data_IF_099844336040
#
_entry.id   IF_099844336040
#
_cell.length_a   1.000
_cell.length_b   1.000
_cell.length_c   1.000
_cell.angle_alpha   90.00
_cell.angle_beta   90.00
_cell.angle_gamma   90.00
#
_symmetry.space_group_name_H-M   'P 1'
#
loop_
_entity.id
_entity.type
_entity.pdbx_description
1 polymer ?
#
# COMPACT_ATOMS: atom_id res chain seq x y z
N UNK A 1 -19.39 -10.34 13.07
CA UNK A 1 -18.11 -9.32 14.57
C UNK A 1 -16.34 -9.96 13.98
N UNK A 2 -15.92 -9.38 14.58
CA UNK A 2 -14.65 -9.80 14.26
C UNK A 2 -14.10 -10.73 15.20
N UNK A 3 -13.63 -12.01 14.56
CA UNK A 3 -13.33 -13.39 15.12
C UNK A 3 -12.34 -13.81 15.27
N UNK A 4 -11.73 -13.83 16.54
CA UNK A 4 -9.94 -14.02 17.10
C UNK A 4 -9.67 -15.51 15.44
N UNK A 5 -8.84 -14.93 14.86
CA UNK A 5 -7.90 -16.04 14.04
C UNK A 5 -6.91 -15.89 14.58
N UNK A 6 -6.46 -17.50 15.43
CA UNK A 6 -4.64 -17.15 15.89
C UNK A 6 -4.01 -16.96 14.65
N UNK A 7 -2.44 -16.37 15.13
CA UNK A 7 -1.75 -16.32 13.95
C UNK A 7 -1.03 -17.81 13.39
N UNK A 8 -0.72 -18.30 12.36
CA UNK A 8 -0.18 -19.36 11.49
C UNK A 8 1.35 -18.68 10.95
N UNK A 9 2.34 -18.85 11.20
CA UNK A 9 4.02 -18.40 10.67
C UNK A 9 4.15 -19.57 9.35
N UNK A 10 4.36 -18.99 8.17
CA UNK A 10 4.40 -19.46 7.10
C UNK A 10 5.74 -18.78 6.41
N UNK A 11 7.14 -19.25 6.46
CA UNK A 11 8.41 -18.59 5.80
C UNK A 11 7.58 -18.07 4.50
N UNK A 12 6.81 -19.37 3.48
CA UNK A 12 6.96 -19.00 2.08
C UNK A 12 5.76 -17.71 2.11
N UNK A 13 4.62 -17.48 3.13
CA UNK A 13 3.40 -16.68 3.30
C UNK A 13 4.58 -14.98 3.23
N UNK A 14 5.74 -14.84 4.48
CA UNK A 14 6.34 -14.17 4.89
C UNK A 14 7.22 -13.62 3.56
N UNK A 15 7.63 -14.31 2.95
CA UNK A 15 8.46 -14.00 1.81
C UNK A 15 7.49 -13.29 0.46
N UNK A 16 6.40 -14.27 0.29
CA UNK A 16 5.61 -13.85 -0.79
C UNK A 16 5.24 -13.08 -0.86
N UNK A 17 4.34 -12.62 0.67
CA UNK A 17 3.11 -11.61 0.53
C UNK A 17 3.74 -10.48 1.57
N UNK A 18 4.27 -11.03 2.57
CA UNK A 18 4.34 -10.17 4.04
C UNK A 18 5.57 -9.04 3.23
N UNK A 19 6.91 -9.40 2.89
CA UNK A 19 7.87 -8.51 2.74
C UNK A 19 7.75 -7.68 1.33
N UNK A 20 6.35 -8.35 0.23
CA UNK A 20 6.97 -7.75 -0.65
C UNK A 20 5.95 -6.37 -0.37
N UNK A 21 4.87 -6.58 0.79
CA UNK A 21 3.63 -5.84 0.89
C UNK A 21 4.23 -5.39 1.97
N UNK A 22 4.84 -4.97 2.45
CA UNK A 22 5.44 -4.21 3.68
C UNK A 22 6.23 -3.22 2.59
N UNK A 23 7.40 -3.42 2.22
CA UNK A 23 7.82 -2.27 1.06
C UNK A 23 7.05 -1.59 0.30
N UNK A 24 6.18 -2.18 -0.27
CA UNK A 24 5.49 -1.31 -0.78
C UNK A 24 4.84 -0.50 -0.48
N UNK A 25 4.25 -0.93 0.92
CA UNK A 25 3.04 -0.13 1.97
C UNK A 25 4.31 1.28 2.23
N UNK A 26 5.68 0.67 2.45
CA UNK A 26 6.44 1.70 2.70
C UNK A 26 7.36 2.83 1.54
N UNK A 27 7.18 2.24 0.58
CA UNK A 27 7.51 3.29 -0.77
C UNK A 27 6.31 4.19 -1.06
N UNK A 28 4.87 3.40 -0.83
CA UNK A 28 4.05 3.59 -2.14
C UNK A 28 2.93 4.83 -0.50
N UNK A 29 2.93 4.66 0.58
CA UNK A 29 2.48 5.22 1.25
C UNK A 29 2.91 5.96 2.54
N UNK A 30 3.84 5.27 2.90
CA UNK A 30 4.41 6.01 4.58
C UNK A 30 5.27 6.82 4.33
N UNK A 31 6.46 6.39 2.80
CA UNK A 31 7.37 7.46 2.52
C UNK A 31 6.99 8.81 1.82
N UNK A 32 6.04 8.85 0.97
CA UNK A 32 5.33 9.72 0.72
C UNK A 32 4.11 10.79 1.21
N UNK A 33 3.67 10.11 2.19
CA UNK A 33 2.85 10.51 3.38
C UNK A 33 3.89 11.57 4.81
N UNK A 34 5.02 10.81 4.53
CA UNK A 34 5.82 11.83 5.36
C UNK A 34 6.14 12.96 4.82
N UNK A 35 6.28 12.52 3.52
CA UNK A 35 7.15 13.80 2.82
C UNK A 35 5.76 14.92 2.79
N UNK A 36 4.79 14.45 2.60
CA UNK A 36 3.94 15.25 2.55
C UNK A 36 3.36 16.16 3.35
N UNK A 37 3.53 15.51 4.35
CA UNK A 37 3.04 15.83 6.23
C UNK A 37 4.19 17.12 6.43
N UNK A 38 5.37 16.54 5.86
CA UNK A 38 6.92 17.20 6.42
C UNK A 38 6.72 18.95 5.68
N UNK A 39 6.14 18.79 4.10
CA UNK A 39 6.06 19.70 2.92
C UNK A 39 4.56 20.57 3.46
N UNK A 40 3.89 20.12 4.50
CA UNK A 40 2.69 20.99 5.06
C UNK A 40 3.23 21.98 6.35
N UNK A 41 4.47 21.28 7.01
CA UNK A 41 4.43 22.19 7.79
C UNK A 41 4.54 21.19 9.03
N UNK A 42 4.16 20.22 9.26
CA UNK A 42 3.90 19.17 10.36
C UNK A 42 5.88 18.87 10.79
N UNK A 43 5.88 18.96 11.93
CA UNK A 43 6.91 18.44 13.20
C UNK A 43 6.38 17.03 13.04
N UNK A 44 7.39 15.95 12.25
CA UNK A 44 7.03 14.73 12.49
C UNK A 44 8.20 13.64 13.37
N UNK A 45 7.76 13.21 13.96
CA UNK A 45 8.72 12.06 14.76
C UNK A 45 7.91 10.89 13.79
N UNK A 46 9.02 10.54 12.75
CA UNK A 46 8.70 9.68 12.13
C UNK A 46 8.45 8.30 12.53
N UNK A 47 9.79 7.70 13.65
CA UNK A 47 9.84 6.56 13.92
C UNK A 47 8.84 5.83 15.28
N UNK A 48 8.63 7.06 15.92
CA UNK A 48 7.54 6.53 16.86
C UNK A 48 6.23 6.78 16.75
N UNK A 49 6.08 7.41 15.00
CA UNK A 49 4.74 7.53 14.19
C UNK A 49 4.56 5.81 13.43
N UNK A 50 5.97 5.07 13.10
CA UNK A 50 6.03 3.76 12.14
C UNK A 50 5.62 2.67 13.72
N UNK A 51 6.29 2.83 14.91
CA UNK A 51 6.03 1.64 16.38
C UNK A 51 4.77 1.87 16.07
N UNK A 52 4.29 2.91 16.81
CA UNK A 52 2.93 2.87 17.28
C UNK A 52 1.90 2.27 15.75
N UNK A 53 1.71 2.68 14.41
CA UNK A 53 1.17 2.00 13.28
C UNK A 53 1.41 0.67 13.55
N UNK A 54 2.57 0.07 13.14
CA UNK A 54 3.25 -1.40 13.47
C UNK A 54 2.66 -2.04 14.74
N UNK A 55 2.76 -1.26 15.89
CA UNK A 55 2.35 -2.12 17.37
C UNK A 55 0.99 -2.21 17.01
N UNK A 56 -0.04 -1.43 16.55
CA UNK A 56 -1.46 -1.65 16.37
C UNK A 56 -1.60 -2.50 15.51
N UNK A 57 -0.98 -2.48 14.15
CA UNK A 57 -1.55 -3.61 13.32
C UNK A 57 -1.26 -4.83 13.55
N UNK A 58 -0.30 -5.36 14.37
CA UNK A 58 0.43 -6.48 15.47
C UNK A 58 -0.82 -6.62 15.94
N UNK A 59 -0.85 -5.74 16.84
CA UNK A 59 -2.57 -6.21 17.75
C UNK A 59 -3.67 -6.37 17.55
N UNK A 60 -3.94 -5.76 16.08
CA UNK A 60 -5.24 -6.15 15.74
C UNK A 60 -5.09 -7.15 15.03
N UNK A 61 -4.05 -7.53 14.47
CA UNK A 61 -3.56 -9.09 13.02
C UNK A 61 -4.57 -10.06 13.51
N UNK A 62 -4.54 -10.73 14.86
CA UNK A 62 -5.71 -11.54 14.94
C UNK A 62 -7.38 -11.41 14.83
N UNK A 63 -7.66 -10.15 14.25
CA UNK A 63 -8.44 -9.15 13.94
C UNK A 63 -8.82 -9.61 12.73
N UNK A 64 -8.31 -9.77 11.53
CA UNK A 64 -8.15 -9.34 10.50
C UNK A 64 -7.45 -8.18 9.78
N UNK A 65 -7.25 -7.65 10.62
CA UNK A 65 -6.13 -6.42 10.47
C UNK A 65 -4.79 -6.62 9.73
N UNK A 66 -4.67 -6.25 8.38
CA UNK A 66 -3.38 -7.06 7.61
C UNK A 66 -2.40 -6.23 7.76
N UNK A 67 -2.63 -4.69 7.57
CA UNK A 67 -1.79 -3.29 7.32
C UNK A 67 -2.53 -2.01 8.24
N UNK A 68 -1.55 -1.40 8.92
CA UNK A 68 -1.53 0.16 9.14
C UNK A 68 -0.71 0.79 8.52
N UNK A 69 -1.32 1.79 7.78
CA UNK A 69 0.25 2.79 7.29
C UNK A 69 -0.61 4.11 7.43
N UNK A 70 0.40 5.70 6.50
CA UNK A 70 -0.30 6.66 6.63
C UNK A 70 -1.00 6.37 5.28
N UNK A 71 -2.20 6.93 5.14
CA UNK A 71 -2.35 7.29 3.67
C UNK A 71 -2.13 8.11 3.20
N UNK A 72 -1.42 8.21 2.21
CA UNK A 72 -0.67 9.31 1.64
C UNK A 72 -1.81 10.41 1.23
N UNK A 73 -2.51 9.98 0.40
CA UNK A 73 -3.20 11.09 -0.47
C UNK A 73 -4.10 11.42 0.26
N UNK A 74 -5.02 10.63 1.55
CA UNK A 74 -5.80 11.04 2.24
C UNK A 74 -5.18 12.03 3.18
N UNK A 75 -4.24 11.76 3.05
CA UNK A 75 -3.76 12.74 4.39
C UNK A 75 -3.18 13.99 3.77
N UNK A 76 -3.16 14.15 2.55
CA UNK A 76 -2.60 15.45 1.78
C UNK A 76 -3.99 16.00 1.96
N UNK A 77 -5.29 15.32 1.28
CA UNK A 77 -6.53 16.26 1.43
C UNK A 77 -6.76 16.20 3.23
N UNK A 78 -6.73 15.89 4.05
CA UNK A 78 -7.31 16.36 5.63
C UNK A 78 -6.35 17.64 5.98
N UNK A 79 -4.59 17.02 5.16
CA UNK A 79 -3.92 18.82 5.41
C UNK A 79 -4.28 19.84 4.56
N UNK A 80 -4.83 20.05 3.78
CA UNK A 80 -5.30 21.08 2.93
C UNK A 80 -6.11 22.21 3.66
N UNK A 81 -5.47 23.67 3.52
CA UNK A 81 -6.85 24.79 4.23
C UNK A 81 -7.43 24.74 3.91
N UNK A 82 -8.12 24.14 3.13
CA UNK A 82 -9.71 23.73 2.72
C UNK A 82 -10.22 22.81 3.92
N UNK A 83 -9.67 22.20 4.47
CA UNK A 83 -9.81 21.06 5.86
C UNK A 83 -10.42 21.86 7.19
N UNK A 84 -9.87 23.04 7.55
CA UNK A 84 -9.28 23.84 8.37
C UNK A 84 -8.97 25.04 8.11
N UNK A 85 -9.17 25.98 8.50
CA UNK A 85 -7.87 27.10 8.21
C UNK A 85 -6.70 27.27 9.91
N UNK A 86 -7.28 26.56 10.94
CA UNK A 86 -6.31 26.59 11.64
C UNK A 86 -5.55 25.65 11.66
N UNK A 87 -4.10 25.10 11.14
CA UNK A 87 -3.36 24.39 10.86
C UNK A 87 -3.15 22.74 11.94
N UNK A 88 -3.42 23.49 13.24
CA UNK A 88 -3.65 22.59 14.66
C UNK A 88 -5.20 21.96 14.82
N UNK A 89 -5.86 22.19 13.61
CA UNK A 89 -7.24 21.78 14.20
C UNK A 89 -7.58 20.73 12.63
N UNK A 90 -7.13 20.68 11.99
CA UNK A 90 -6.94 19.88 10.62
C UNK A 90 -6.89 18.45 11.17
N UNK A 91 -6.65 17.60 11.86
CA UNK A 91 -6.88 16.37 12.31
C UNK A 91 -8.20 16.25 12.85
N UNK A 92 -9.12 16.94 12.91
CA UNK A 92 -10.73 16.99 12.92
C UNK A 92 -11.06 16.14 11.56
N UNK A 93 -10.35 16.68 10.29
CA UNK A 93 -11.03 16.08 9.12
C UNK A 93 -10.30 14.59 9.07
N UNK A 94 -9.31 14.02 9.50
CA UNK A 94 -8.84 12.98 9.55
C UNK A 94 -9.37 12.07 10.66
N UNK A 95 -9.91 12.43 11.72
CA UNK A 95 -10.98 12.14 12.94
C UNK A 95 -12.57 11.83 12.20
N UNK A 96 -12.90 12.90 11.20
CA UNK A 96 -13.60 12.76 10.37
C UNK A 96 -13.95 11.08 9.37
N UNK A 97 -12.85 11.31 9.00
CA UNK A 97 -12.52 9.97 7.67
C UNK A 97 -12.81 8.79 8.38
N UNK A 98 -11.76 8.96 9.56
CA UNK A 98 -11.74 7.74 10.15
C UNK A 98 -12.74 7.26 10.88
N UNK A 99 -14.06 8.36 11.13
CA UNK A 99 -15.70 7.80 12.09
C UNK A 99 -16.56 7.62 10.31
N UNK A 100 -16.38 8.54 9.26
CA UNK A 100 -17.00 7.17 7.70
C UNK A 100 -16.45 5.92 7.86
N UNK A 101 -15.09 5.47 7.83
CA UNK A 101 -14.90 4.40 7.86
C UNK A 101 -15.04 3.46 8.63
N UNK A 102 -15.26 4.05 10.17
CA UNK A 102 -15.61 2.91 10.64
C UNK A 102 -17.34 2.88 10.63
N UNK A 103 -18.14 3.30 9.94
CA UNK A 103 -19.50 3.65 9.26
C UNK A 103 -19.24 2.37 8.26
N UNK A 104 -18.37 3.01 7.30
CA UNK A 104 -18.69 2.06 5.93
C UNK A 104 -17.72 0.27 6.52
N UNK A 105 -17.27 0.25 6.96
CA UNK A 105 -16.52 -1.11 8.45
C UNK A 105 -18.08 -1.61 8.95
N UNK A 106 -19.03 -0.91 9.61
CA UNK A 106 -20.16 -1.74 9.83
C UNK A 106 -20.69 -2.38 8.80
N UNK A 107 -20.72 -1.94 7.89
CA UNK A 107 -21.36 -1.93 6.53
C UNK A 107 -20.75 -3.56 5.89
N UNK A 108 -19.90 -3.52 6.07
CA UNK A 108 -18.76 -4.39 5.69
C UNK A 108 -19.93 -5.62 5.04
N UNK A 109 -20.42 -6.28 6.32
CA UNK A 109 -20.85 -7.90 5.65
C UNK A 109 -21.81 -7.58 4.02
N UNK A 110 -22.93 -5.92 4.55
CA UNK A 110 -23.52 -5.57 3.64
C UNK A 110 -22.95 -5.73 2.25
N UNK A 111 -21.73 -5.14 1.84
CA UNK A 111 -21.15 -4.20 0.75
C UNK A 111 -20.53 -5.66 0.32
N UNK A 112 -20.22 -6.25 0.99
CA UNK A 112 -19.77 -7.99 0.51
C UNK A 112 -20.75 -9.01 -0.11
N UNK A 113 -21.64 -8.98 0.63
CA UNK A 113 -23.20 -9.66 0.15
C UNK A 113 -23.92 -9.23 -0.79
N UNK A 114 -23.70 -7.49 -1.12
CA UNK A 114 -23.75 -7.22 -2.23
C UNK A 114 -23.32 -7.96 -3.19
N UNK A 115 -21.82 -7.91 -3.15
CA UNK A 115 -20.85 -7.64 -4.15
C UNK A 115 -20.72 -9.77 -4.89
N UNK A 116 -21.52 -10.08 -3.44
CA UNK A 116 -21.50 -11.83 -3.95
C UNK A 116 -23.19 -12.22 -4.36
N UNK A 117 -24.03 -11.11 -4.53
CA UNK A 117 -24.84 -11.42 -5.58
C UNK A 117 -24.69 -10.84 -6.94
N UNK A 118 -23.71 -10.12 -7.18
CA UNK A 118 -23.04 -9.98 -8.41
C UNK A 118 -22.23 -11.30 -9.50
N UNK A 119 -22.75 -10.93 -10.64
CA UNK A 119 -21.66 -12.53 -11.27
C UNK A 119 -19.91 -12.05 -11.12
N UNK A 120 -19.34 -12.83 -11.24
CA UNK A 120 -17.77 -12.54 -11.33
C UNK A 120 -17.31 -11.90 -11.99
N UNK A 121 -17.80 -12.10 -13.42
CA UNK A 121 -17.24 -11.13 -14.30
C UNK A 121 -17.78 -9.78 -14.15
N UNK A 122 -18.71 -9.21 -13.41
CA UNK A 122 -18.55 -7.91 -13.27
C UNK A 122 -17.97 -7.33 -11.83
N UNK A 123 -17.55 -8.05 -10.75
CA UNK A 123 -16.85 -7.67 -9.96
C UNK A 123 -15.06 -7.50 -10.44
N UNK A 124 -14.95 -8.30 -11.19
CA UNK A 124 -13.21 -8.42 -12.26
C UNK A 124 -13.32 -7.20 -13.44
N UNK A 125 -14.60 -6.82 -13.65
CA UNK A 125 -14.68 -5.82 -14.70
C UNK A 125 -14.73 -4.75 -13.61
N UNK A 126 -15.70 -4.23 -13.13
CA UNK A 126 -15.47 -3.47 -11.90
C UNK A 126 -14.22 -2.94 -11.36
N UNK A 127 -13.34 -4.18 -10.96
CA UNK A 127 -12.21 -3.79 -10.43
C UNK A 127 -11.11 -3.46 -10.80
N UNK A 128 -11.19 -3.95 -12.31
CA UNK A 128 -10.46 -3.70 -13.46
C UNK A 128 -10.52 -2.32 -13.77
N UNK A 129 -11.71 -1.81 -13.81
CA UNK A 129 -12.13 -0.12 -14.12
C UNK A 129 -11.39 0.72 -12.82
N UNK A 130 -11.75 0.12 -11.76
CA UNK A 130 -10.95 1.14 -10.89
C UNK A 130 -9.80 0.79 -10.98
N UNK A 131 -9.07 -0.23 -11.12
CA UNK A 131 -7.61 -0.03 -11.04
C UNK A 131 -6.33 0.54 -12.39
N UNK A 132 -7.48 1.16 -13.38
CA UNK A 132 -6.96 1.25 -14.78
C UNK A 132 -6.07 2.45 -14.52
N UNK A 133 -6.97 3.48 -13.76
CA UNK A 133 -6.23 4.97 -13.60
C UNK A 133 -5.15 4.86 -12.64
N UNK A 134 -4.92 3.85 -11.78
CA UNK A 134 -3.94 3.39 -10.84
C UNK A 134 -2.78 3.18 -11.51
N UNK A 135 -2.83 1.96 -12.51
CA UNK A 135 -1.79 1.55 -13.08
C UNK A 135 -1.12 2.37 -14.22
N UNK A 136 -2.15 3.07 -15.00
CA UNK A 136 -1.87 4.00 -16.03
C UNK A 136 -0.78 5.21 -14.79
N UNK A 137 -1.05 5.27 -13.64
CA UNK A 137 -0.24 6.43 -13.37
C UNK A 137 1.21 6.27 -12.64
N UNK A 138 0.26 4.71 -12.12
CA UNK A 138 2.02 4.02 -11.70
C UNK A 138 3.17 3.46 -12.97
N UNK A 139 2.31 3.33 -13.96
CA UNK A 139 3.67 3.09 -14.74
C UNK A 139 4.20 3.74 -15.33
N UNK A 140 3.70 5.24 -15.67
CA UNK A 140 4.24 6.37 -16.17
C UNK A 140 4.97 7.10 -15.01
N UNK A 141 4.47 7.06 -13.57
CA UNK A 141 5.58 7.15 -12.60
C UNK A 141 6.85 6.34 -13.30
N UNK A 142 6.88 5.46 -13.07
CA UNK A 142 7.93 3.92 -12.53
C UNK A 142 8.95 3.98 -13.86
N UNK A 143 8.27 4.51 -14.85
CA UNK A 143 9.41 4.49 -16.35
C UNK A 143 9.83 5.59 -16.72
N UNK A 144 9.23 6.93 -15.61
CA UNK A 144 9.77 8.10 -15.61
C UNK A 144 11.14 8.48 -15.94
N UNK A 145 12.01 7.53 -15.15
CA UNK A 145 13.28 7.62 -15.16
C UNK A 145 14.06 6.79 -16.12
N UNK A 146 14.52 7.46 -17.14
CA UNK A 146 15.07 6.55 -18.32
C UNK A 146 16.25 5.62 -17.70
N UNK A 147 17.50 5.82 -16.46
CA UNK A 147 18.10 4.99 -16.08
C UNK A 147 17.58 3.80 -15.44
N UNK A 148 16.09 4.02 -15.23
CA UNK A 148 15.49 2.56 -13.98
C UNK A 148 14.59 1.85 -15.15
N UNK A 149 14.13 2.16 -15.96
CA UNK A 149 13.26 1.60 -17.03
C UNK A 149 13.12 0.21 -17.03
N UNK A 150 14.16 -0.18 -17.39
CA UNK A 150 14.84 -1.72 -17.47
C UNK A 150 14.16 -2.16 -16.02
N UNK A 151 14.99 -1.79 -14.93
CA UNK A 151 14.67 -2.35 -13.39
C UNK A 151 12.66 -2.45 -13.07
N UNK A 152 12.44 -0.94 -13.91
CA UNK A 152 10.99 -1.35 -13.67
C UNK A 152 9.99 -2.23 -14.04
N UNK A 153 10.56 -2.24 -15.27
CA UNK A 153 9.46 -3.36 -16.38
C UNK A 153 9.93 -4.64 -16.08
N UNK A 154 11.10 -4.76 -15.78
CA UNK A 154 11.32 -6.14 -15.36
C UNK A 154 10.78 -6.64 -14.05
N UNK A 155 10.61 -5.70 -12.60
CA UNK A 155 9.91 -5.90 -11.77
C UNK A 155 8.45 -6.33 -12.49
N UNK A 156 7.95 -5.48 -12.66
CA UNK A 156 6.20 -5.35 -13.34
C UNK A 156 6.02 -6.70 -13.96
N UNK A 157 6.63 -6.88 -14.86
CA UNK A 157 6.48 -8.29 -15.54
C UNK A 157 6.73 -9.57 -15.21
N UNK A 158 7.59 -9.94 -14.65
CA UNK A 158 7.53 -10.85 -12.93
C UNK A 158 6.85 -10.98 -12.36
N UNK A 159 6.27 -9.42 -11.56
CA UNK A 159 5.03 -9.60 -11.14
C UNK A 159 4.11 -9.85 -11.39
N UNK A 160 3.33 -9.52 -12.22
CA UNK A 160 2.19 -10.03 -13.41
C UNK A 160 2.03 -11.33 -13.83
N UNK A 161 3.60 -12.04 -14.08
CA UNK A 161 3.51 -13.02 -14.64
C UNK A 161 2.98 -14.53 -13.85
N UNK A 162 2.62 -14.00 -12.37
CA UNK A 162 1.93 -14.93 -11.68
C UNK A 162 2.56 -16.14 -11.67
N UNK A 163 4.45 -16.15 -11.91
CA UNK A 163 5.34 -17.20 -11.82
C UNK A 163 5.38 -17.54 -10.23
N UNK A 164 5.41 -18.79 -9.76
CA UNK A 164 5.93 -19.11 -8.58
C UNK A 164 7.22 -19.93 -8.31
N UNK A 165 7.97 -19.73 -7.75
CA UNK A 165 9.25 -20.55 -7.65
C UNK A 165 9.99 -20.91 -6.21
N UNK A 166 9.74 -21.74 -6.16
CA UNK A 166 10.72 -22.44 -4.27
C UNK A 166 9.31 -21.99 -3.27
N UNK A 167 8.38 -22.36 -4.26
CA UNK A 167 6.72 -22.12 -3.19
C UNK A 167 6.52 -20.66 -2.64
N UNK A 168 7.48 -19.61 -3.67
CA UNK A 168 7.78 -18.37 -3.10
C UNK A 168 6.81 -17.64 -4.56
N UNK A 169 5.48 -16.85 -4.39
CA UNK A 169 5.05 -16.00 -4.98
C UNK A 169 5.96 -14.94 -6.19
N UNK A 170 5.23 -14.93 -7.33
CA UNK A 170 5.91 -13.92 -8.52
C UNK A 170 6.54 -12.01 -7.90
N UNK A 171 5.46 -11.64 -6.84
CA UNK A 171 5.49 -10.33 -6.42
C UNK A 171 7.31 -10.51 -5.55
N UNK A 172 7.11 -10.96 -4.49
CA UNK A 172 9.11 -11.60 -4.19
C UNK A 172 9.53 -11.20 -5.46
N UNK A 173 9.77 -12.01 -6.15
CA UNK A 173 11.16 -12.44 -7.17
C UNK A 173 10.72 -11.05 -8.03
N UNK A 174 9.73 -10.79 -8.62
CA UNK A 174 9.77 -9.18 -9.03
C UNK A 174 10.57 -8.07 -8.50
N UNK A 175 10.32 -7.87 -7.07
CA UNK A 175 11.31 -6.94 -6.31
C UNK A 175 13.15 -7.85 -6.24
N UNK A 176 12.80 -9.05 -6.29
CA UNK A 176 14.68 -9.56 -6.22
C UNK A 176 14.72 -9.35 -7.68
N UNK A 177 14.89 -9.43 -8.77
CA UNK A 177 15.08 -9.46 -10.07
C UNK A 177 15.05 -7.91 -10.41
N UNK A 178 13.86 -7.00 -10.54
CA UNK A 178 13.77 -5.58 -10.19
C UNK A 178 15.16 -5.39 -9.74
N UNK A 179 15.59 -5.06 -8.20
CA UNK A 179 16.41 -4.67 -7.74
C UNK A 179 18.28 -4.97 -8.07
N UNK A 180 18.02 -6.26 -9.04
CA UNK A 180 19.15 -7.03 -9.37
C UNK A 180 19.50 -6.25 -10.64
N UNK A 181 18.78 -5.96 -11.46
CA UNK A 181 19.17 -5.37 -12.56
C UNK A 181 18.81 -3.89 -12.52
N UNK A 182 18.43 -3.03 -10.94
CA UNK A 182 19.01 -2.29 -11.26
C UNK A 182 20.32 -1.58 -10.26
N UNK A 183 20.77 -2.58 -9.53
CA UNK A 183 21.58 -2.74 -8.89
C UNK A 183 23.12 -2.83 -10.13
N UNK A 184 22.84 -3.79 -10.68
CA UNK A 184 23.90 -3.89 -11.86
C UNK A 184 24.08 -2.70 -12.89
N UNK A 185 22.77 -2.36 -13.66
CA UNK A 185 23.02 -1.21 -14.60
C UNK A 185 23.32 0.27 -14.09
N UNK A 186 22.88 0.17 -12.27
CA UNK A 186 23.50 1.60 -11.69
C UNK A 186 25.00 1.62 -11.34
N UNK A 187 25.70 0.07 -11.03
CA UNK A 187 27.00 0.00 -11.06
C UNK A 187 27.98 0.08 -12.65
N UNK A 188 27.17 -0.23 -13.69
CA UNK A 188 28.07 -0.51 -15.06
C UNK A 188 27.80 1.00 -15.62
N UNK A 189 26.83 1.84 -15.26
CA UNK A 189 26.92 3.14 -15.68
C UNK A 189 28.27 4.06 -15.17
N UNK A 190 28.90 3.81 -14.14
CA UNK A 190 29.36 4.55 -12.54
C UNK A 190 30.62 4.22 -13.08
N UNK A 191 31.12 3.04 -13.46
CA UNK A 191 32.24 2.37 -14.29
C UNK A 191 32.75 2.86 -15.56
#
# INVERSE_FOLDING_TARGET
MPEFVAPTFSFSSVMSIGLPFFLVTMASQNAPGFATMKASGYPLAVSPLMIFTGGLALLLSPFGVFSICIAAITAAICQSPDAHPDAGKRWIAAAAAGVFYLLAGLFGGSITGLMAALPLSWIQTLAGLALLSTISGSLYQALHNETERDAAIITFLVTASGVTMMGIGSAFWGLILGGLCYGVFSHLRRA
#
